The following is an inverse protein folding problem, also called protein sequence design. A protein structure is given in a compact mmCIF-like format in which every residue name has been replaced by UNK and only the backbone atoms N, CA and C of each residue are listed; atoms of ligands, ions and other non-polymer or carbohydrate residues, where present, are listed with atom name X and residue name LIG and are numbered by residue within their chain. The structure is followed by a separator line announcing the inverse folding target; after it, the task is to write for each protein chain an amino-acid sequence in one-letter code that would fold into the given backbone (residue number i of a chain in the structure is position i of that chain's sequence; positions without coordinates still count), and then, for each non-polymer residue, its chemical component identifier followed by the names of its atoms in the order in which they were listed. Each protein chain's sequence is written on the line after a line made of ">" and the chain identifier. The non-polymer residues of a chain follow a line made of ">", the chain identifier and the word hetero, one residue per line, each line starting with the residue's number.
data_IF_681583637708
#
_entry.id   IF_681583637708
#
_cell.length_a   1.000
_cell.length_b   1.000
_cell.length_c   1.000
_cell.angle_alpha   90.00
_cell.angle_beta   90.00
_cell.angle_gamma   90.00
#
_symmetry.space_group_name_H-M   'P 1'
#
loop_
_entity.id
_entity.type
_entity.pdbx_description
1 polymer ?
#
# COMPACT_ATOMS: atom_id res chain seq x y z
N UNK A 1 12.90 -30.65 -4.72
CA UNK A 1 12.84 -29.88 -5.87
C UNK A 1 11.20 -29.33 -6.75
N UNK A 2 10.49 -30.40 -6.81
CA UNK A 2 9.47 -29.91 -7.81
C UNK A 2 8.25 -30.10 -6.86
N UNK A 3 8.18 -30.05 -5.65
CA UNK A 3 7.26 -30.00 -4.01
C UNK A 3 7.57 -28.37 -3.60
N UNK A 4 8.47 -28.05 -3.42
CA UNK A 4 9.02 -26.54 -3.33
C UNK A 4 8.51 -25.44 -3.95
N UNK A 5 8.26 -25.63 -5.62
CA UNK A 5 8.03 -25.05 -6.85
C UNK A 5 6.10 -25.11 -6.79
N UNK A 6 5.79 -26.07 -6.32
CA UNK A 6 4.58 -26.25 -6.25
C UNK A 6 3.42 -25.31 -4.95
N UNK A 7 4.13 -25.42 -4.12
CA UNK A 7 4.30 -24.83 -2.65
C UNK A 7 4.53 -23.15 -2.50
N UNK A 8 5.11 -22.88 -3.61
CA UNK A 8 5.62 -21.57 -3.58
C UNK A 8 4.53 -21.00 -4.88
N UNK A 9 4.58 -21.69 -5.35
CA UNK A 9 2.76 -21.26 -6.82
C UNK A 9 1.58 -21.23 -5.88
N UNK A 10 1.23 -21.83 -4.60
CA UNK A 10 -0.16 -21.66 -4.16
C UNK A 10 -0.02 -20.66 -3.07
N UNK A 11 1.22 -20.88 -2.25
CA UNK A 11 1.29 -18.95 -1.94
C UNK A 11 1.34 -18.07 -2.57
N UNK A 12 1.80 -17.78 -3.81
CA UNK A 12 1.58 -16.06 -4.38
C UNK A 12 0.25 -16.04 -4.50
N UNK A 13 -0.55 -17.42 -5.13
CA UNK A 13 -2.01 -17.57 -5.77
C UNK A 13 -2.94 -16.73 -4.84
N UNK A 14 -2.50 -17.01 -3.12
CA UNK A 14 -3.40 -16.64 -2.26
C UNK A 14 -2.96 -15.51 -1.72
N UNK A 15 -2.20 -15.11 -1.30
CA UNK A 15 -1.75 -13.70 -1.48
C UNK A 15 -1.80 -12.62 -2.29
N UNK A 16 -2.55 -12.51 -3.57
CA UNK A 16 -2.60 -11.96 -4.84
C UNK A 16 -3.97 -12.04 -4.58
N UNK A 17 -4.67 -12.84 -4.03
CA UNK A 17 -6.15 -13.12 -3.59
C UNK A 17 -6.74 -12.00 -2.77
N UNK A 18 -5.92 -11.93 -2.11
CA UNK A 18 -6.31 -11.36 -0.61
C UNK A 18 -5.56 -9.73 -0.50
N UNK A 19 -4.53 -9.67 -1.54
CA UNK A 19 -3.47 -8.22 -1.73
C UNK A 19 -5.07 -7.07 -1.95
N UNK A 20 -5.19 -6.25 -1.24
CA UNK A 20 -5.50 -5.20 -1.74
C UNK A 20 -7.20 -5.40 -0.82
N UNK A 21 -7.58 -6.38 -0.68
CA UNK A 21 -9.30 -6.23 0.14
C UNK A 21 -8.92 -6.08 1.28
N UNK A 22 -10.41 -4.82 1.49
CA UNK A 22 -10.69 -4.79 3.22
C UNK A 22 -11.45 -5.48 3.42
N UNK A 23 -11.18 -5.96 4.82
CA UNK A 23 -12.44 -6.51 5.75
C UNK A 23 -12.91 -5.56 6.53
N UNK A 24 -14.06 -6.15 7.35
CA UNK A 24 -14.72 -5.29 8.39
C UNK A 24 -14.88 -6.00 9.58
N UNK A 25 -14.74 -5.45 10.71
CA UNK A 25 -15.19 -6.55 11.86
C UNK A 25 -16.31 -6.20 12.37
N UNK A 26 -17.83 -7.13 12.82
CA UNK A 26 -18.78 -6.34 13.10
C UNK A 26 -19.19 -5.99 14.30
N UNK A 27 -18.91 -4.83 14.65
CA UNK A 27 -18.74 -4.00 16.18
C UNK A 27 -19.92 -3.90 16.86
N UNK A 28 -20.17 -4.98 17.69
CA UNK A 28 -21.17 -4.96 18.87
C UNK A 28 -21.19 -3.83 19.70
N UNK A 29 -22.22 -3.77 20.70
CA UNK A 29 -21.28 -2.46 21.73
C UNK A 29 -20.53 -3.23 22.84
N UNK A 30 -19.53 -2.01 22.84
CA UNK A 30 -18.50 -2.67 23.77
C UNK A 30 -17.34 -3.52 23.29
N UNK A 31 -17.28 -4.38 22.11
CA UNK A 31 -16.73 -4.93 21.66
C UNK A 31 -15.28 -4.08 21.05
N UNK A 32 -13.88 -4.54 22.05
CA UNK A 32 -12.88 -4.33 21.42
C UNK A 32 -12.28 -4.80 20.80
N UNK A 33 -11.30 -4.79 19.61
CA UNK A 33 -10.89 -5.20 18.31
C UNK A 33 -9.59 -5.19 19.12
N UNK A 34 -9.19 -6.92 19.02
CA UNK A 34 -7.73 -7.59 20.01
C UNK A 34 -6.62 -6.67 19.24
N UNK A 35 -6.48 -6.87 17.99
CA UNK A 35 -4.95 -5.51 17.17
C UNK A 35 -5.21 -4.06 17.73
N UNK A 36 -6.26 -3.66 18.27
CA UNK A 36 -6.40 -2.17 18.92
C UNK A 36 -6.21 -2.12 20.50
N UNK A 37 -6.87 -2.75 21.05
CA UNK A 37 -6.89 -2.77 22.59
C UNK A 37 -7.70 -2.11 22.75
N UNK A 38 -8.58 -1.21 22.11
CA UNK A 38 -9.42 0.27 22.82
C UNK A 38 -10.87 0.00 21.76
N UNK A 39 -11.88 0.78 22.29
CA UNK A 39 -13.27 0.80 21.89
C UNK A 39 -13.08 2.06 20.72
N UNK A 40 -13.86 1.39 19.63
CA UNK A 40 -13.85 1.40 18.37
C UNK A 40 -14.56 1.77 17.92
N UNK A 41 -15.39 2.97 17.11
CA UNK A 41 -16.94 2.99 16.25
C UNK A 41 -16.86 2.27 14.84
N UNK A 42 -15.31 2.14 14.40
CA UNK A 42 -15.68 1.35 13.27
C UNK A 42 -14.27 0.85 13.10
N UNK A 43 -13.92 -0.26 12.64
CA UNK A 43 -12.21 -1.07 12.56
C UNK A 43 -12.66 -1.68 11.42
N UNK A 44 -11.58 -1.54 10.29
CA UNK A 44 -11.46 -2.53 9.02
C UNK A 44 -10.15 -2.81 9.15
N UNK A 45 -9.69 -3.96 8.09
CA UNK A 45 -8.22 -4.27 7.97
C UNK A 45 -8.24 -4.55 6.56
N UNK A 46 -7.01 -4.46 5.87
CA UNK A 46 -6.79 -4.28 5.09
C UNK A 46 -4.82 -5.55 4.77
N UNK A 47 -5.32 -6.28 3.89
CA UNK A 47 -4.21 -7.15 3.86
C UNK A 47 -3.37 -6.39 2.51
N UNK A 48 -2.10 -5.97 2.62
CA UNK A 48 -1.54 -6.10 1.42
C UNK A 48 0.26 -6.47 1.42
N UNK A 49 0.18 -7.08 -0.30
CA UNK A 49 1.22 -8.27 -0.13
C UNK A 49 2.14 -7.12 -1.26
N UNK A 50 3.34 -7.66 -1.12
CA UNK A 50 4.18 -7.53 -1.88
C UNK A 50 5.57 -8.53 -2.34
N UNK A 51 6.37 -8.57 -3.76
CA UNK A 51 7.06 -9.26 -3.64
C UNK A 51 8.72 -8.95 -4.38
N UNK A 52 9.51 -9.13 -3.81
CA UNK A 52 10.80 -8.48 -4.13
C UNK A 52 12.21 -9.49 -4.38
N UNK A 53 11.73 -9.61 -5.86
CA UNK A 53 12.72 -10.62 -6.11
C UNK A 53 12.46 -12.70 -5.38
N UNK A 54 13.02 -12.47 -4.56
CA UNK A 54 13.10 -13.67 -3.49
C UNK A 54 12.56 -13.15 -2.52
N UNK A 55 12.46 -12.38 -2.40
CA UNK A 55 11.61 -11.44 -0.55
C UNK A 55 9.99 -11.16 -0.58
N UNK A 56 9.23 -12.31 0.01
CA UNK A 56 7.94 -11.68 -0.18
C UNK A 56 7.74 -10.91 1.48
N UNK A 57 7.06 -9.97 1.27
CA UNK A 57 6.30 -9.04 2.33
C UNK A 57 4.52 -9.11 2.64
N UNK A 58 4.03 -9.44 3.88
CA UNK A 58 2.55 -8.97 4.10
C UNK A 58 2.47 -7.81 4.65
N UNK A 59 1.52 -6.88 4.28
CA UNK A 59 1.50 -5.63 5.56
C UNK A 59 0.08 -5.43 5.54
N UNK A 60 -0.42 -5.55 6.92
CA UNK A 60 -1.88 -5.64 7.63
C UNK A 60 -1.66 -4.16 7.88
N UNK A 61 -2.97 -3.57 7.16
CA UNK A 61 -3.18 -2.02 7.46
C UNK A 61 -4.50 -2.30 8.75
N UNK A 62 -4.38 -1.53 9.67
CA UNK A 62 -5.47 -1.69 10.57
C UNK A 62 -6.24 0.08 10.25
N UNK A 63 -7.52 -0.18 10.05
CA UNK A 63 -7.85 1.46 9.69
C UNK A 63 -9.06 1.32 11.16
N UNK A 64 -9.10 2.46 11.75
CA UNK A 64 -10.03 2.34 12.33
C UNK A 64 -10.38 3.85 13.19
N UNK A 65 -11.60 4.07 13.82
CA UNK A 65 -11.52 5.36 14.56
C UNK A 65 -12.23 5.11 16.09
N UNK A 66 -11.77 5.54 17.03
CA UNK A 66 -11.76 6.07 18.46
C UNK A 66 -12.94 6.42 18.71
N UNK A 67 -13.94 5.24 19.73
CA UNK A 67 -14.94 5.56 20.07
C UNK A 67 -15.10 6.76 20.56
N UNK A 68 -14.18 7.29 21.68
CA UNK A 68 -13.98 8.56 22.34
C UNK A 68 -13.71 9.50 21.93
N UNK A 69 -12.70 9.77 21.24
CA UNK A 69 -12.06 11.31 20.20
C UNK A 69 -13.02 10.88 19.12
N UNK A 70 -13.13 10.20 18.47
CA UNK A 70 -13.62 9.77 16.47
C UNK A 70 -11.99 10.54 16.27
N UNK A 71 -11.30 10.03 16.58
CA UNK A 71 -10.16 9.93 15.69
C UNK A 71 -10.04 8.76 14.87
N UNK A 72 -9.94 8.94 13.58
CA UNK A 72 -9.85 7.57 12.47
C UNK A 72 -8.05 7.74 12.43
N UNK A 73 -7.68 6.91 12.40
CA UNK A 73 -6.46 5.97 12.59
C UNK A 73 -6.01 5.15 11.62
N UNK A 74 -4.62 4.83 11.29
CA UNK A 74 -3.95 3.72 10.65
C UNK A 74 -2.76 3.60 10.89
N UNK A 75 -2.52 2.08 11.29
CA UNK A 75 -1.61 1.30 11.74
C UNK A 75 -1.18 0.33 10.89
N UNK A 76 0.18 0.04 10.40
CA UNK A 76 0.63 -1.21 9.49
C UNK A 76 1.31 -1.82 10.51
N UNK A 77 1.17 -3.06 10.21
CA UNK A 77 2.37 -4.14 10.84
C UNK A 77 2.74 -4.88 9.68
N UNK A 78 4.38 -4.73 9.63
CA UNK A 78 4.74 -5.77 8.50
C UNK A 78 5.26 -6.89 8.51
N UNK A 79 5.29 -7.96 8.04
CA UNK A 79 5.68 -8.94 7.66
C UNK A 79 6.24 -9.94 6.59
N UNK A 80 7.42 -10.39 6.92
CA UNK A 80 8.55 -10.89 5.73
C UNK A 80 7.29 -12.42 5.95
N UNK A 81 7.71 -12.76 4.48
CA UNK A 81 6.83 -14.33 4.60
C UNK A 81 7.72 -15.30 4.31
N UNK A 82 7.77 -16.69 5.42
CA UNK A 82 8.75 -17.34 5.66
C UNK A 82 8.43 -18.48 4.76
N UNK A 83 9.03 -19.02 3.34
CA UNK A 83 8.55 -20.39 2.96
C UNK A 83 8.78 -21.18 4.30
N UNK A 84 7.46 -22.23 4.30
CA UNK A 84 7.45 -23.01 5.20
C UNK A 84 8.78 -24.11 4.60
N UNK A 85 9.17 -24.63 5.47
CA UNK A 85 10.44 -26.29 5.43
C UNK A 85 9.27 -27.52 5.74
N UNK A 86 7.93 -27.15 6.38
CA UNK A 86 6.76 -27.78 7.10
C UNK A 86 6.12 -27.81 5.66
N UNK A 87 5.82 -29.78 5.15
CA UNK A 87 4.98 -29.70 4.51
C UNK A 87 3.24 -30.04 4.75
N UNK A 88 2.83 -28.98 5.64
CA UNK A 88 1.24 -28.71 6.02
C UNK A 88 1.17 -28.04 4.31
N UNK A 89 0.21 -28.34 3.73
CA UNK A 89 -0.02 -28.01 1.99
C UNK A 89 -0.46 -26.52 1.63
N UNK A 90 -0.83 -25.94 3.13
CA UNK A 90 -2.15 -24.44 2.52
C UNK A 90 -1.77 -23.54 3.86
N UNK A 91 -0.38 -23.97 4.20
CA UNK A 91 -0.52 -22.60 5.26
C UNK A 91 0.74 -21.46 5.37
N UNK A 92 0.35 -20.45 4.97
CA UNK A 92 1.85 -19.36 4.42
C UNK A 92 1.69 -18.70 5.97
N UNK A 93 3.77 -18.93 6.44
CA UNK A 93 3.80 -18.06 7.44
C UNK A 93 4.59 -17.17 7.65
N UNK A 94 4.11 -15.97 7.99
CA UNK A 94 4.36 -14.94 7.91
C UNK A 94 5.53 -14.19 9.32
N UNK A 95 6.60 -13.81 9.45
CA UNK A 95 7.46 -13.54 10.27
C UNK A 95 7.28 -12.10 10.10
N UNK A 96 7.19 -11.42 11.71
CA UNK A 96 7.36 -10.28 12.11
C UNK A 96 8.62 -9.10 12.11
N UNK A 97 8.97 -8.88 10.47
CA UNK A 97 10.05 -8.10 10.19
C UNK A 97 9.99 -6.34 11.21
N UNK A 98 9.07 -6.30 12.37
CA UNK A 98 9.77 -5.39 13.22
C UNK A 98 8.61 -3.91 13.16
N UNK A 99 8.13 -4.13 12.96
CA UNK A 99 7.37 -2.32 13.76
C UNK A 99 5.83 -2.50 14.12
N UNK A 100 5.68 -2.29 15.28
CA UNK A 100 4.24 -1.93 15.73
C UNK A 100 4.29 -0.81 16.64
N UNK A 101 3.60 0.15 16.12
CA UNK A 101 4.00 1.45 17.32
C UNK A 101 3.04 1.31 18.57
N UNK A 102 2.14 0.59 18.48
CA UNK A 102 0.78 0.46 19.29
C UNK A 102 0.87 -0.54 20.69
N UNK A 103 2.26 -0.82 21.30
CA UNK A 103 3.17 -1.87 22.23
C UNK A 103 1.66 -3.33 21.95
N UNK A 104 1.62 -3.39 21.05
CA UNK A 104 1.44 -4.88 20.45
C UNK A 104 2.25 -5.61 19.81
N UNK A 105 3.32 -6.02 20.67
CA UNK A 105 4.75 -6.91 20.43
C UNK A 105 4.30 -8.13 19.56
N UNK A 106 3.69 -7.81 18.24
CA UNK A 106 3.77 -8.88 17.29
C UNK A 106 5.14 -9.92 17.26
N UNK A 107 4.86 -11.14 17.07
CA UNK A 107 5.81 -12.42 16.97
C UNK A 107 6.28 -13.18 15.90
N UNK A 108 4.55 -13.20 15.40
CA UNK A 108 4.35 -14.73 14.41
C UNK A 108 3.50 -14.24 13.72
N UNK A 109 3.12 -14.85 12.77
CA UNK A 109 1.68 -14.26 12.05
C UNK A 109 1.44 -16.00 11.37
N UNK A 110 0.38 -16.21 11.16
CA UNK A 110 0.08 -17.66 10.44
C UNK A 110 -1.24 -17.32 9.15
N UNK A 111 -0.77 -17.81 7.87
CA UNK A 111 -2.05 -17.48 7.09
C UNK A 111 -2.87 -18.97 6.83
N UNK A 112 -3.40 -19.16 7.48
CA UNK A 112 -3.94 -20.83 7.10
C UNK A 112 -5.36 -20.69 6.22
N UNK A 113 -5.02 -21.36 4.97
CA UNK A 113 -5.48 -21.43 3.73
C UNK A 113 -6.13 -23.16 4.08
N UNK A 114 -7.81 -22.60 3.90
CA UNK A 114 -8.44 -23.99 3.72
C UNK A 114 -9.71 -24.05 2.70
N UNK A 115 -10.19 -25.04 2.00
CA UNK A 115 -10.68 -25.24 0.89
C UNK A 115 -12.00 -24.20 0.87
N UNK A 116 -12.38 -23.75 2.52
CA UNK A 116 -13.95 -23.39 2.91
C UNK A 116 -13.53 -21.89 3.83
N UNK A 117 -12.27 -21.60 4.21
CA UNK A 117 -12.18 -20.52 5.22
C UNK A 117 -10.34 -19.98 4.89
N UNK A 118 -10.73 -18.83 5.40
CA UNK A 118 -8.99 -18.09 5.08
C UNK A 118 -8.59 -17.87 6.82
N UNK A 119 -8.10 -17.93 7.01
CA UNK A 119 -7.65 -17.35 8.79
C UNK A 119 -6.32 -16.70 8.78
N UNK A 120 -5.79 -15.68 9.28
CA UNK A 120 -5.09 -15.25 9.78
C UNK A 120 -4.97 -14.77 11.26
N UNK A 121 -3.61 -16.22 11.62
CA UNK A 121 -3.43 -16.21 13.30
C UNK A 121 -2.55 -15.21 13.55
N UNK A 122 -2.57 -14.19 14.47
CA UNK A 122 -1.46 -13.14 14.74
C UNK A 122 -1.13 -14.17 16.41
N UNK A 123 0.18 -14.13 17.03
CA UNK A 123 0.65 -14.43 18.40
C UNK A 123 1.57 -12.68 18.70
N UNK A 124 1.27 -13.21 19.84
CA UNK A 124 2.08 -12.04 20.30
C UNK A 124 3.08 -12.20 20.92
N UNK A 125 3.98 -11.74 21.08
CA UNK A 125 5.10 -11.84 22.25
C UNK A 125 5.02 -12.44 24.06
N UNK A 126 3.28 -11.64 24.31
CA UNK A 126 3.59 -12.37 25.53
C UNK A 126 2.45 -13.51 26.07
N UNK A 127 2.60 -14.12 24.59
CA UNK A 127 1.92 -15.40 24.39
C UNK A 127 0.19 -15.70 23.96
N UNK A 128 -0.42 -14.23 23.85
CA UNK A 128 -1.68 -14.26 23.27
C UNK A 128 -1.65 -14.30 21.93
N UNK A 129 -2.86 -14.78 21.53
CA UNK A 129 -2.98 -14.74 20.26
C UNK A 129 -4.25 -14.59 19.89
N UNK A 130 -4.92 -14.35 18.67
CA UNK A 130 -6.23 -14.03 17.79
C UNK A 130 -6.14 -15.27 16.61
N UNK A 131 -7.33 -15.54 16.29
CA UNK A 131 -7.56 -15.84 14.66
C UNK A 131 -8.62 -15.04 14.15
N UNK A 132 -8.16 -14.47 12.71
CA UNK A 132 -8.92 -13.66 12.55
C UNK A 132 -9.70 -14.19 11.29
N UNK A 133 -10.72 -14.46 11.11
CA UNK A 133 -11.60 -15.21 10.50
C UNK A 133 -11.86 -14.93 8.81
N UNK A 134 -11.43 -14.31 8.06
CA UNK A 134 -11.71 -13.56 6.39
C UNK A 134 -12.05 -14.45 5.34
N UNK A 135 -13.39 -13.96 5.01
CA UNK A 135 -14.38 -14.57 4.47
C UNK A 135 -13.56 -14.35 2.77
N UNK A 136 -13.75 -15.23 2.02
CA UNK A 136 -13.48 -15.64 0.51
C UNK A 136 -14.27 -15.11 -0.38
N UNK A 137 -13.55 -14.70 -1.79
CA UNK A 137 -14.54 -14.07 -2.58
C UNK A 137 -15.83 -14.43 -3.37
N UNK A 138 -16.11 -15.74 -2.80
CA UNK A 138 -17.37 -16.38 -3.01
C UNK A 138 -17.88 -17.06 -1.55
N UNK A 139 -18.00 -16.27 -0.67
CA UNK A 139 -18.78 -16.72 0.60
C UNK A 139 -18.66 -15.73 1.78
N UNK A 140 -19.35 -16.82 2.81
CA UNK A 140 -19.26 -16.40 4.42
C UNK A 140 -18.17 -16.74 4.91
N UNK A 141 -17.50 -16.20 5.98
CA UNK A 141 -16.80 -16.46 6.60
C UNK A 141 -17.82 -17.30 8.11
N UNK A 142 -16.87 -18.39 7.99
CA UNK A 142 -17.30 -19.24 9.52
C UNK A 142 -15.92 -19.33 10.39
N UNK A 143 -15.88 -18.67 11.67
CA UNK A 143 -15.11 -19.23 12.71
C UNK A 143 -15.15 -20.70 12.97
N UNK A 144 -16.18 -21.28 12.96
CA UNK A 144 -16.25 -22.54 13.14
C UNK A 144 -15.98 -23.60 12.61
N UNK A 145 -15.33 -23.24 11.22
CA UNK A 145 -14.67 -23.92 10.05
C UNK A 145 -13.24 -23.92 9.83
N UNK A 146 -12.85 -22.86 10.56
CA UNK A 146 -11.18 -22.26 10.41
C UNK A 146 -10.53 -22.52 11.53
N UNK A 147 -10.98 -22.98 12.95
CA UNK A 147 -10.25 -23.36 14.00
C UNK A 147 -10.17 -24.89 14.36
N UNK A 148 -9.19 -25.41 14.52
CA UNK A 148 -8.79 -26.72 15.05
C UNK A 148 -9.69 -26.51 16.74
N UNK A 149 -10.01 -27.82 16.72
CA UNK A 149 -10.94 -27.58 18.23
C UNK A 149 -10.52 -27.67 19.46
N UNK A 150 -8.99 -27.91 19.28
CA UNK A 150 -7.78 -27.61 20.58
C UNK A 150 -7.84 -26.35 20.94
N UNK A 151 -7.47 -25.39 20.02
CA UNK A 151 -7.38 -24.47 20.31
C UNK A 151 -8.44 -23.02 20.76
N UNK A 152 -9.78 -23.48 20.32
CA UNK A 152 -10.35 -22.63 20.56
C UNK A 152 -10.58 -21.98 22.33
N UNK A 153 -9.74 -22.68 23.11
CA UNK A 153 -9.94 -22.55 24.72
C UNK A 153 -8.14 -21.52 24.68
N UNK A 154 -7.61 -20.96 23.63
CA UNK A 154 -6.33 -20.61 23.97
C UNK A 154 -6.43 -18.87 23.50
N UNK A 155 -6.52 -18.80 22.22
CA UNK A 155 -7.05 -18.04 21.35
C UNK A 155 -8.40 -17.22 21.46
N UNK A 156 -8.31 -15.60 21.19
CA UNK A 156 -9.25 -14.90 20.62
C UNK A 156 -9.67 -15.12 19.20
N UNK A 157 -11.03 -15.15 19.19
CA UNK A 157 -11.44 -15.30 17.64
C UNK A 157 -12.33 -13.77 17.72
N UNK A 158 -11.73 -13.43 16.10
CA UNK A 158 -12.86 -12.53 15.42
C UNK A 158 -12.91 -13.06 13.98
N UNK A 159 -14.40 -12.87 13.80
CA UNK A 159 -15.26 -13.16 12.34
C UNK A 159 -15.05 -11.92 11.80
N UNK A 160 -14.49 -11.87 10.71
CA UNK A 160 -14.60 -10.74 9.77
C UNK A 160 -15.82 -10.56 8.32
N UNK A 161 -16.08 -9.54 8.39
CA UNK A 161 -16.81 -9.39 6.71
C UNK A 161 -16.14 -8.96 5.40
N UNK A 162 -16.08 -9.13 4.19
CA UNK A 162 -15.54 -8.47 3.19
C UNK A 162 -16.46 -6.88 3.46
N UNK A 163 -15.75 -6.15 3.60
CA UNK A 163 -16.12 -4.56 3.85
C UNK A 163 -16.27 -4.24 1.77
N UNK A 164 -17.33 -3.60 2.09
CA UNK A 164 -17.68 -2.71 0.66
C UNK A 164 -17.78 -1.37 1.66
N UNK A 165 -17.86 -1.29 2.56
CA UNK A 165 -18.63 -0.27 3.95
C UNK A 165 -17.05 0.92 3.71
N UNK A 166 -17.72 2.21 3.01
CA UNK A 166 -16.88 3.37 3.68
C UNK A 166 -16.88 3.97 4.63
N UNK A 167 -17.35 3.25 5.94
CA UNK A 167 -17.48 3.35 7.20
C UNK A 167 -16.77 3.49 7.74
N UNK A 168 -15.45 3.22 7.96
CA UNK A 168 -14.01 3.80 8.33
C UNK A 168 -13.40 4.44 7.66
N UNK A 169 -13.11 4.56 5.95
CA UNK A 169 -12.50 5.13 5.14
C UNK A 169 -13.44 5.37 3.91
N UNK A 170 -14.18 6.49 3.62
CA UNK A 170 -14.86 7.01 2.82
C UNK A 170 -14.06 6.93 1.45
N UNK A 171 -14.56 6.50 -0.01
CA UNK A 171 -13.69 6.84 -0.99
C UNK A 171 -14.32 7.23 -2.19
N UNK A 172 -13.73 8.55 -2.22
CA UNK A 172 -14.47 9.38 -3.49
C UNK A 172 -13.52 9.32 -4.73
N UNK A 173 -14.71 9.08 -5.56
CA UNK A 173 -14.10 8.65 -6.98
C UNK A 173 -14.44 10.18 -8.13
N UNK A 174 -13.32 9.95 -8.57
CA UNK A 174 -12.90 11.17 -9.43
C UNK A 174 -12.32 10.28 -10.80
N UNK A 175 -13.05 10.61 -12.02
CA UNK A 175 -12.74 10.34 -13.25
C UNK A 175 -12.19 11.27 -13.64
N UNK A 176 -11.24 11.34 -14.72
CA UNK A 176 -10.49 11.96 -15.73
C UNK A 176 -11.09 12.06 -17.10
N UNK A 177 -11.42 13.05 -17.35
CA UNK A 177 -12.64 13.21 -18.59
C UNK A 177 -11.58 14.08 -19.92
N UNK A 178 -10.66 14.72 -19.56
CA UNK A 178 -9.48 14.87 -20.15
C UNK A 178 -8.70 14.22 -21.10
N UNK A 179 -8.61 13.98 -22.29
CA UNK A 179 -7.39 13.61 -23.04
C UNK A 179 -5.89 14.00 -22.28
N UNK A 180 -4.78 12.82 -22.32
CA UNK A 180 -3.39 13.12 -21.95
C UNK A 180 -3.15 14.31 -23.31
N UNK A 181 -2.80 15.74 -22.50
CA UNK A 181 -1.95 16.33 -23.58
C UNK A 181 -1.08 15.79 -24.12
N UNK A 182 -0.39 15.75 -25.27
CA UNK A 182 0.80 14.81 -25.98
C UNK A 182 1.61 16.61 -25.19
N UNK A 183 2.90 15.91 -24.39
CA UNK A 183 3.37 17.09 -24.24
C UNK A 183 4.84 16.91 -25.08
N UNK A 184 4.88 17.61 -25.82
CA UNK A 184 6.01 17.96 -26.81
C UNK A 184 7.06 18.30 -26.18
N UNK A 185 8.57 16.82 -25.94
CA UNK A 185 9.71 17.41 -25.28
C UNK A 185 10.64 18.02 -26.01
N UNK A 186 10.90 19.41 -25.79
CA UNK A 186 12.08 19.40 -26.67
C UNK A 186 13.42 18.76 -26.14
N UNK A 187 13.97 18.18 -27.17
CA UNK A 187 15.65 17.16 -27.02
C UNK A 187 16.50 17.93 -27.36
N UNK A 188 17.38 18.85 -25.86
CA UNK A 188 18.22 19.60 -25.91
C UNK A 188 19.62 18.35 -25.93
N UNK A 189 20.94 18.50 -26.50
CA UNK A 189 21.46 17.61 -26.66
C UNK A 189 22.51 17.27 -25.28
N UNK A 190 22.87 16.37 -24.85
CA UNK A 190 23.67 15.67 -23.99
C UNK A 190 25.08 16.50 -23.96
N UNK A 191 24.95 17.55 -22.53
CA UNK A 191 26.15 17.93 -21.91
C UNK A 191 26.96 17.44 -20.95
N UNK A 192 28.21 16.88 -21.58
CA UNK A 192 28.79 15.65 -21.07
C UNK A 192 28.99 15.45 -19.16
N UNK A 193 28.62 16.66 -18.56
CA UNK A 193 28.72 16.19 -17.25
C UNK A 193 27.04 16.70 -16.60
N UNK A 194 26.34 16.57 -17.70
CA UNK A 194 24.85 16.47 -16.33
C UNK A 194 23.97 15.45 -16.81
N UNK A 195 23.26 14.98 -15.37
CA UNK A 195 22.22 13.97 -15.68
C UNK A 195 21.71 13.99 -16.74
N UNK A 196 21.13 12.60 -17.38
CA UNK A 196 20.15 12.88 -18.98
C UNK A 196 18.82 13.01 -18.26
N UNK A 197 18.63 13.36 -19.30
CA UNK A 197 16.88 14.75 -19.13
C UNK A 197 16.32 13.40 -18.79
N UNK A 198 14.53 13.88 -17.68
CA UNK A 198 14.00 12.86 -17.33
C UNK A 198 12.87 11.84 -18.25
N UNK A 199 13.15 12.43 -19.65
CA UNK A 199 12.29 11.93 -20.70
C UNK A 199 13.16 11.37 -21.60
N UNK A 200 14.93 11.41 -21.41
CA UNK A 200 15.49 10.36 -21.90
C UNK A 200 15.22 9.15 -22.00
N UNK A 201 15.45 8.31 -23.32
CA UNK A 201 14.83 7.22 -23.84
C UNK A 201 15.84 6.14 -23.14
N UNK A 202 17.31 6.50 -22.66
CA UNK A 202 17.96 5.48 -22.28
C UNK A 202 17.49 5.43 -20.83
N UNK A 203 16.38 6.07 -20.27
CA UNK A 203 16.08 5.98 -18.76
C UNK A 203 14.54 5.51 -19.09
N UNK A 204 14.17 4.79 -20.16
CA UNK A 204 12.64 4.30 -20.08
C UNK A 204 12.43 3.23 -19.45
N UNK A 205 13.05 2.29 -19.52
CA UNK A 205 13.35 1.01 -18.56
C UNK A 205 12.78 1.00 -17.00
N UNK A 206 13.27 2.16 -16.29
CA UNK A 206 13.83 2.42 -14.98
C UNK A 206 12.07 3.46 -14.98
N UNK A 207 11.45 3.95 -15.67
CA UNK A 207 9.97 4.76 -15.85
C UNK A 207 8.91 4.46 -15.66
N UNK A 208 8.89 2.86 -15.84
CA UNK A 208 7.87 1.80 -15.80
C UNK A 208 6.90 2.58 -14.28
N UNK A 209 6.05 3.31 -14.62
CA UNK A 209 4.79 3.84 -13.73
C UNK A 209 3.96 2.59 -13.04
N UNK A 210 3.48 1.44 -14.36
CA UNK A 210 3.11 0.30 -13.14
C UNK A 210 3.85 -0.80 -12.30
N UNK A 211 4.58 -0.77 -12.71
CA UNK A 211 5.71 -1.72 -12.22
C UNK A 211 6.38 -0.94 -10.61
N UNK A 212 6.81 0.60 -11.06
CA UNK A 212 6.80 1.10 -10.07
C UNK A 212 5.61 1.25 -9.04
N UNK A 213 4.22 0.79 -9.04
CA UNK A 213 3.50 0.67 -8.34
C UNK A 213 3.04 -0.34 -7.86
N UNK A 214 3.52 -1.46 -8.26
CA UNK A 214 3.06 -3.05 -8.53
C UNK A 214 3.56 -3.63 -7.00
N UNK A 215 4.31 -3.10 -5.76
CA UNK A 215 4.84 -3.77 -5.35
C UNK A 215 3.95 -3.54 -3.75
N UNK A 216 2.65 -2.99 -4.20
CA UNK A 216 1.77 -3.04 -2.89
C UNK A 216 1.78 -1.07 -2.90
N UNK A 217 1.31 -0.70 -1.03
CA UNK A 217 0.65 0.75 -1.10
C UNK A 217 2.48 0.94 -0.57
N UNK A 218 2.23 2.51 -1.49
CA UNK A 218 3.83 3.19 -1.21
C UNK A 218 3.54 4.24 -0.57
N UNK A 219 3.78 4.87 0.20
CA UNK A 219 3.67 6.57 1.47
C UNK A 219 4.86 6.92 0.92
N UNK A 220 4.34 8.51 0.90
CA UNK A 220 5.35 9.57 0.63
C UNK A 220 5.94 9.79 1.89
N UNK A 221 7.72 9.93 1.45
CA UNK A 221 8.89 9.88 2.23
C UNK A 221 9.13 11.52 1.84
N UNK A 222 9.41 11.93 0.75
CA UNK A 222 10.29 13.15 0.23
C UNK A 222 9.26 13.69 -0.61
N UNK A 223 9.17 15.13 -0.18
CA UNK A 223 8.62 16.35 -0.92
C UNK A 223 9.64 17.68 -1.59
N UNK A 224 9.31 17.90 -2.77
CA UNK A 224 10.20 19.23 -3.21
C UNK A 224 9.41 20.20 -2.90
N UNK A 225 7.88 20.51 -2.78
CA UNK A 225 7.11 21.13 -1.97
C UNK A 225 6.34 20.99 -0.60
N UNK A 226 7.11 21.58 0.51
CA UNK A 226 7.06 21.77 1.78
C UNK A 226 5.61 21.84 2.14
N UNK A 227 5.16 22.92 2.03
CA UNK A 227 3.84 23.67 1.65
C UNK A 227 2.43 23.30 0.57
N UNK A 228 2.66 21.99 0.45
CA UNK A 228 1.97 21.21 -0.19
C UNK A 228 0.20 20.86 0.79
N UNK A 229 -0.65 21.57 0.17
CA UNK A 229 -1.80 21.35 0.59
C UNK A 229 -2.84 19.90 0.35
N UNK A 230 -2.03 19.54 -1.01
CA UNK A 230 -2.95 17.87 -1.43
C UNK A 230 -1.72 17.14 -1.65
N UNK A 231 -0.70 16.93 -0.73
CA UNK A 231 0.38 16.06 -1.01
C UNK A 231 -0.54 14.36 -0.74
N UNK A 232 -0.15 13.24 -1.85
CA UNK A 232 -0.12 11.99 -1.43
C UNK A 232 0.48 11.27 -0.73
N UNK A 233 -0.46 11.15 0.82
CA UNK A 233 0.57 10.19 1.56
C UNK A 233 0.78 9.07 1.35
N UNK A 234 -0.20 7.98 0.63
CA UNK A 234 -0.21 7.21 0.04
C UNK A 234 -0.52 6.68 -1.03
N UNK A 235 -0.04 5.97 -1.88
CA UNK A 235 -0.97 5.34 -2.90
C UNK A 235 -0.91 3.88 -3.24
N UNK A 236 -2.16 3.09 -3.32
CA UNK A 236 -2.10 1.89 -3.42
C UNK A 236 -2.75 1.49 -4.69
N UNK A 237 -1.96 0.43 -5.87
CA UNK A 237 -2.50 0.55 -6.61
C UNK A 237 -3.30 -1.17 -6.69
N UNK A 238 -4.51 -0.90 -7.02
CA UNK A 238 -5.34 -2.24 -7.65
C UNK A 238 -5.83 -2.49 -8.84
N UNK A 239 -4.73 -3.67 -9.53
CA UNK A 239 -4.67 -3.92 -10.91
C UNK A 239 -5.68 -4.70 -11.19
N UNK A 240 -6.14 -4.38 -12.65
CA UNK A 240 -7.15 -4.95 -13.01
C UNK A 240 -8.96 -4.58 -12.59
N UNK A 241 -8.63 -4.26 -11.50
CA UNK A 241 -9.82 -3.27 -11.04
C UNK A 241 -11.36 -3.27 -12.11
N UNK A 242 -12.27 -2.84 -12.30
CA UNK A 242 -12.98 -2.35 -13.33
C UNK A 242 -12.91 -0.56 -12.91
N UNK A 243 -13.21 0.10 -13.83
CA UNK A 243 -13.47 0.02 -15.36
C UNK A 243 -12.58 -0.32 -16.28
N UNK A 244 -11.19 -0.67 -16.15
CA UNK A 244 -10.00 -0.50 -17.35
C UNK A 244 -9.60 -1.57 -16.92
N UNK A 245 -8.49 -1.64 -18.00
CA UNK A 245 -7.15 -2.90 -18.41
C UNK A 245 -5.85 -2.60 -16.64
N UNK A 246 -5.67 -1.20 -16.60
CA UNK A 246 -4.97 -1.00 -15.55
C UNK A 246 -5.57 -1.06 -14.22
N UNK A 247 -6.53 -0.61 -14.05
CA UNK A 247 -7.38 -0.74 -12.67
C UNK A 247 -7.47 0.88 -12.21
N UNK A 248 -7.51 0.61 -10.73
CA UNK A 248 -7.79 1.68 -10.36
C UNK A 248 -6.29 2.05 -9.06
N UNK A 249 -5.91 3.51 -8.81
CA UNK A 249 -5.21 3.68 -7.70
C UNK A 249 -6.27 4.54 -6.42
N UNK A 250 -5.84 4.19 -4.95
CA UNK A 250 -6.34 4.20 -3.97
C UNK A 250 -5.61 5.32 -3.19
N UNK A 251 -5.81 6.63 -3.04
CA UNK A 251 -4.74 7.32 -2.43
C UNK A 251 -5.50 7.93 -1.10
N UNK A 252 -4.19 8.14 -0.34
CA UNK A 252 -4.63 9.03 0.70
C UNK A 252 -4.36 10.21 0.78
N UNK A 253 -4.94 11.19 0.93
CA UNK A 253 -4.36 12.94 0.83
C UNK A 253 -5.24 13.70 1.59
N UNK A 254 -4.44 14.82 2.61
CA UNK A 254 -5.08 15.30 3.11
C UNK A 254 -6.30 16.63 2.71
N UNK A 255 -5.98 16.40 1.53
CA UNK A 255 -6.71 17.76 0.60
C UNK A 255 -8.44 17.19 -0.03
N UNK A 256 -8.72 15.99 0.73
CA UNK A 256 -10.06 15.91 0.25
C UNK A 256 -10.65 16.84 1.87
N UNK A 257 -11.86 16.91 2.19
CA UNK A 257 -13.12 16.58 3.18
C UNK A 257 -12.50 15.10 4.63
N UNK A 258 -11.35 15.97 5.43
CA UNK A 258 -11.15 15.50 6.23
C UNK A 258 -10.55 13.83 6.25
N UNK A 259 -12.16 12.69 6.19
CA UNK A 259 -11.72 11.59 6.42
C UNK A 259 -11.77 10.61 4.78
N UNK A 260 -11.91 10.88 4.03
CA UNK A 260 -11.94 11.03 2.83
C UNK A 260 -10.70 10.29 1.71
N UNK A 261 -10.47 9.18 1.32
CA UNK A 261 -9.65 8.37 0.18
C UNK A 261 -10.24 8.92 -1.02
N UNK A 262 -8.81 9.09 -1.60
CA UNK A 262 -9.16 9.32 -3.41
C UNK A 262 -9.32 8.62 -4.23
N UNK A 263 -10.06 7.88 -4.71
CA UNK A 263 -10.17 7.10 -5.77
C UNK A 263 -10.36 7.70 -7.02
N UNK A 264 -9.31 6.65 -7.92
CA UNK A 264 -9.36 6.95 -9.82
C UNK A 264 -9.01 6.42 -10.54
N UNK A 265 -9.51 6.31 -12.12
CA UNK A 265 -8.90 5.19 -12.40
C UNK A 265 -7.66 5.69 -13.20
N UNK A 266 -6.91 4.38 -12.89
CA UNK A 266 -5.34 4.40 -13.81
C UNK A 266 -5.01 4.21 -14.92
N UNK A 267 -4.53 4.98 -15.07
CA UNK A 267 -4.24 5.23 -17.11
C UNK A 267 -3.02 5.51 -17.23
N UNK A 268 -1.76 4.42 -17.04
CA UNK A 268 -0.81 4.81 -17.39
C UNK A 268 -0.44 4.74 -19.40
N UNK A 269 0.48 6.10 -19.49
CA UNK A 269 0.94 6.15 -21.30
C UNK A 269 2.41 6.11 -21.69
N UNK A 270 2.89 6.04 -22.19
CA UNK A 270 4.23 6.19 -22.79
C UNK A 270 4.22 7.92 -22.78
N UNK A 271 5.52 8.11 -23.25
CA UNK A 271 6.43 9.58 -23.29
C UNK A 271 6.78 9.28 -24.69
N UNK A 272 6.44 10.28 -25.60
CA UNK A 272 7.33 10.57 -26.93
C UNK A 272 8.49 9.77 -26.97
N UNK A 273 8.51 9.17 -27.78
CA UNK A 273 9.98 8.18 -28.35
C UNK A 273 10.44 7.18 -27.35
N UNK A 274 9.36 7.25 -26.38
CA UNK A 274 9.56 5.61 -25.77
C UNK A 274 9.00 4.74 -26.41
N UNK A 275 9.29 3.76 -25.93
CA UNK A 275 9.04 2.45 -26.15
C UNK A 275 7.08 2.50 -25.62
N UNK A 276 6.21 1.97 -25.87
CA UNK A 276 5.21 1.51 -25.47
C UNK A 276 5.36 0.48 -24.51
N UNK A 277 5.91 -0.21 -24.40
CA UNK A 277 6.51 -1.47 -23.01
C UNK A 277 6.66 -0.41 -22.02
N UNK A 278 6.78 0.58 -22.05
CA UNK A 278 7.11 1.81 -20.48
C UNK A 278 6.47 2.85 -20.58
N UNK A 279 5.13 2.79 -19.75
CA UNK A 279 4.26 3.77 -19.61
C UNK A 279 4.53 4.62 -18.04
N UNK A 280 5.19 5.25 -18.64
CA UNK A 280 6.30 6.70 -18.14
C UNK A 280 5.53 7.58 -17.31
N UNK A 281 4.18 7.84 -18.13
CA UNK A 281 3.45 8.77 -17.26
C UNK A 281 1.73 8.73 -16.74
N UNK A 282 1.15 9.25 -15.93
CA UNK A 282 -0.13 8.94 -15.72
C UNK A 282 -0.79 10.79 -15.33
N UNK A 283 -1.74 10.76 -15.45
CA UNK A 283 -2.75 12.06 -14.82
C UNK A 283 -3.00 11.42 -13.96
N UNK A 284 -2.59 12.20 -12.53
CA UNK A 284 -2.76 12.17 -10.98
C UNK A 284 -3.62 13.59 -10.85
N UNK A 285 -4.57 13.27 -9.78
CA UNK A 285 -5.36 14.62 -9.46
C UNK A 285 -4.64 15.00 -8.71
N UNK A 286 -4.63 16.33 -8.48
CA UNK A 286 -4.43 17.52 -7.44
C UNK A 286 -4.98 18.76 -7.09
N UNK A 287 -5.62 18.89 -5.87
CA UNK A 287 -6.20 20.69 -5.87
C UNK A 287 -7.42 20.59 -6.72
N UNK A 288 -8.13 19.57 -7.13
CA UNK A 288 -8.77 19.92 -7.74
C UNK A 288 -9.03 19.58 -9.69
N UNK A 289 -7.79 19.44 -9.97
CA UNK A 289 -7.62 19.13 -11.00
C UNK A 289 -6.26 18.22 -11.82
N UNK A 290 -7.02 17.63 -12.73
CA UNK A 290 -6.04 16.47 -13.61
C UNK A 290 -4.40 16.94 -13.99
N UNK A 291 -3.13 16.18 -13.63
CA UNK A 291 -2.13 16.80 -13.67
C UNK A 291 -0.75 15.52 -14.13
N UNK A 292 -0.26 15.91 -15.41
CA UNK A 292 0.78 14.43 -15.78
C UNK A 292 1.80 14.98 -14.75
N UNK A 293 1.92 13.12 -14.08
CA UNK A 293 3.21 12.69 -13.51
C UNK A 293 3.35 11.87 -14.17
N UNK A 294 4.89 12.04 -14.26
CA UNK A 294 6.00 11.37 -14.87
C UNK A 294 6.33 10.62 -13.75
N UNK A 295 6.90 9.53 -14.18
CA UNK A 295 8.22 8.98 -13.32
C UNK A 295 9.64 9.17 -13.97
N UNK A 296 10.38 9.69 -12.71
CA UNK A 296 11.86 10.17 -12.96
C UNK A 296 12.73 8.64 -13.00
N UNK A 297 12.34 7.73 -11.77
CA UNK A 297 12.85 6.43 -11.82
C UNK A 297 12.04 5.09 -10.43
N UNK A 298 12.10 5.02 -11.03
CA UNK A 298 11.60 3.12 -9.90
C UNK A 298 12.65 2.14 -10.24
N UNK A 299 12.94 1.94 -8.51
CA UNK A 299 13.38 0.32 -8.94
C UNK A 299 12.82 -0.77 -9.21
N UNK A 300 11.38 -0.63 -9.53
CA UNK A 300 10.86 -1.77 -9.71
C UNK A 300 10.51 -2.47 -8.65
N UNK A 301 10.83 -1.81 -7.67
CA UNK A 301 10.24 -2.85 -6.17
C UNK A 301 10.40 -1.97 -5.26
N UNK A 302 11.24 -1.01 -4.64
CA UNK A 302 10.81 -0.10 -3.41
C UNK A 302 10.85 0.88 -3.39
N UNK A 303 10.84 1.66 -4.72
CA UNK A 303 10.37 3.19 -4.77
C UNK A 303 9.92 3.65 -5.95
N UNK A 304 9.13 4.79 -6.08
CA UNK A 304 9.09 5.56 -7.71
C UNK A 304 9.39 6.87 -7.50
N UNK A 305 9.95 7.62 -7.73
CA UNK A 305 10.16 9.00 -7.44
C UNK A 305 9.07 9.70 -8.61
N UNK A 306 8.22 10.41 -8.81
CA UNK A 306 7.47 11.10 -9.64
C UNK A 306 7.76 12.71 -9.63
N UNK A 307 7.39 13.22 -11.15
CA UNK A 307 7.65 14.33 -11.11
C UNK A 307 6.09 15.07 -12.05
N UNK A 308 5.60 15.83 -11.17
CA UNK A 308 4.64 16.46 -11.57
C UNK A 308 4.75 17.87 -12.33
N UNK A 309 5.36 18.06 -13.40
CA UNK A 309 5.84 19.75 -13.62
C UNK A 309 4.51 20.56 -13.79
N UNK A 310 3.43 20.63 -14.14
CA UNK A 310 2.55 21.68 -14.14
C UNK A 310 1.84 22.03 -13.14
N UNK A 311 2.16 21.43 -11.38
CA UNK A 311 1.99 21.28 -10.48
C UNK A 311 3.15 21.81 -9.71
N UNK A 312 3.42 22.79 -9.58
CA UNK A 312 4.97 23.62 -8.93
C UNK A 312 6.09 22.82 -9.35
N UNK A 313 6.04 22.06 -10.30
CA UNK A 313 7.10 21.71 -10.46
C UNK A 313 7.67 20.40 -9.62
N UNK A 314 6.50 19.89 -8.75
CA UNK A 314 6.97 18.83 -7.40
C UNK A 314 7.50 17.48 -7.88
N UNK A 315 8.49 17.42 -7.30
CA UNK A 315 9.10 15.73 -7.40
C UNK A 315 8.46 15.24 -5.91
N UNK A 316 8.25 14.11 -5.62
CA UNK A 316 7.77 13.14 -4.40
C UNK A 316 8.74 11.62 -4.84
N UNK A 317 9.30 11.50 -3.17
CA UNK A 317 9.92 10.03 -3.32
C UNK A 317 8.56 9.24 -2.58
N UNK A 318 8.17 8.28 -3.34
CA UNK A 318 7.69 7.33 -2.77
C UNK A 318 8.19 6.05 -2.02
N UNK A 319 8.11 5.30 -0.66
CA UNK A 319 8.45 3.94 -0.96
C UNK A 319 7.85 2.89 -0.23
N UNK A 320 7.80 1.57 -0.55
CA UNK A 320 7.21 0.30 -0.21
C UNK A 320 7.62 0.22 1.30
N UNK A 321 6.35 0.66 2.19
CA UNK A 321 6.36 -0.08 3.65
C UNK A 321 6.68 0.30 4.18
N UNK A 322 8.07 0.61 4.40
CA UNK A 322 8.07 1.63 5.68
C UNK A 322 8.43 3.20 5.46
N UNK A 323 8.65 3.82 6.20
CA UNK A 323 9.81 4.98 6.47
C UNK A 323 10.70 5.05 6.86
N UNK A 324 11.51 4.17 5.80
CA UNK A 324 12.85 3.74 6.80
C UNK A 324 13.75 5.30 6.09
N UNK A 325 14.47 5.57 7.17
CA UNK A 325 15.11 6.96 7.33
C UNK A 325 16.61 6.81 6.37
N UNK A 326 15.85 6.44 4.94
CA UNK A 326 17.37 6.54 3.96
C UNK A 326 18.40 5.37 4.54
N UNK A 327 18.02 4.57 5.51
CA UNK A 327 19.17 3.89 6.03
C UNK A 327 18.98 2.36 5.23
N UNK A 328 17.98 2.15 4.09
CA UNK A 328 18.01 0.69 3.49
C UNK A 328 17.85 0.60 2.25
N UNK A 329 17.84 2.36 1.40
CA UNK A 329 17.52 2.01 -0.22
C UNK A 329 18.10 3.15 -0.93
N UNK A 330 19.47 3.00 -1.31
CA UNK A 330 20.63 4.05 -1.20
C UNK A 330 20.14 4.59 -3.15
N UNK A 331 19.48 4.16 -3.55
CA UNK A 331 19.74 4.76 -5.22
C UNK A 331 18.28 5.69 -5.07
N UNK A 332 17.17 5.59 -5.04
CA UNK A 332 16.06 6.61 -4.87
C UNK A 332 16.21 7.73 -4.61
N UNK A 333 16.96 7.28 -2.87
CA UNK A 333 17.29 8.76 -2.61
C UNK A 333 18.35 9.98 -3.35
N UNK A 334 19.62 8.81 -3.63
CA UNK A 334 20.29 9.38 -4.53
C UNK A 334 20.02 10.08 -5.82
N UNK A 335 19.20 9.23 -6.58
CA UNK A 335 18.27 9.71 -7.55
C UNK A 335 17.66 10.97 -7.69
N UNK A 336 16.78 10.82 -6.70
CA UNK A 336 15.78 11.81 -6.09
C UNK A 336 16.58 13.53 -5.84
N UNK A 337 18.09 13.63 -5.33
CA UNK A 337 19.10 13.82 -5.10
C UNK A 337 19.54 15.05 -6.49
N UNK A 338 19.81 13.74 -7.03
CA UNK A 338 20.00 14.45 -8.49
C UNK A 338 18.95 14.81 -9.29
N UNK A 339 17.77 14.64 -9.40
CA UNK A 339 16.94 15.56 -10.51
C UNK A 339 16.17 16.09 -9.48
N UNK A 340 16.26 16.32 -7.90
CA UNK A 340 15.32 17.31 -7.32
C UNK A 340 15.51 17.72 -6.29
N UNK A 341 17.17 17.83 -6.36
CA UNK A 341 17.72 18.72 -5.19
C UNK A 341 17.01 18.14 -3.83
N UNK A 342 17.22 18.47 -2.59
CA UNK A 342 17.24 18.69 -1.10
C UNK A 342 15.59 18.38 -0.88
N UNK A 343 15.15 17.82 -0.15
CA UNK A 343 13.83 17.30 -0.20
C UNK A 343 13.45 18.52 0.56
N UNK A 344 11.79 19.74 0.45
CA UNK A 344 11.39 20.74 1.49
C UNK A 344 11.18 20.33 2.66
N UNK A 345 10.70 19.01 2.33
CA UNK A 345 9.47 17.99 3.25
C UNK A 345 10.03 16.70 3.62
N UNK A 346 10.23 16.11 5.03
CA UNK A 346 10.63 14.69 5.15
C UNK A 346 9.35 14.04 5.59
N UNK A 347 8.74 12.90 5.53
CA UNK A 347 7.87 12.13 5.88
C UNK A 347 8.44 10.84 6.93
N UNK A 348 7.97 11.26 8.17
CA UNK A 348 8.70 9.68 8.90
C UNK A 348 7.80 8.50 9.28
N UNK A 349 6.27 9.24 9.06
CA UNK A 349 5.34 8.11 9.41
C UNK A 349 3.82 8.79 8.59
N UNK A 350 3.16 7.99 8.76
CA UNK A 350 1.97 8.35 7.53
C UNK A 350 1.25 9.36 8.64
N UNK A 351 1.57 9.26 9.55
CA UNK A 351 0.48 10.47 10.78
C UNK A 351 1.25 12.05 10.42
N UNK A 352 2.54 12.08 9.72
CA UNK A 352 3.10 13.45 8.65
C UNK A 352 2.03 13.99 8.64
N UNK A 353 1.33 13.09 7.13
CA UNK A 353 0.93 13.43 5.87
C UNK A 353 -0.76 13.55 6.31
N UNK A 354 -1.15 12.55 6.63
CA UNK A 354 -2.60 11.71 6.93
C UNK A 354 -3.28 11.13 7.71
N UNK A 355 -4.21 11.03 8.88
CA UNK A 355 -4.78 12.30 8.66
C UNK A 355 -3.90 13.18 9.44
N UNK A 356 -4.14 15.00 9.09
CA UNK A 356 -3.51 15.65 9.99
C UNK A 356 -3.70 15.58 11.16
N UNK A 357 -3.12 15.76 12.15
CA UNK A 357 -3.20 15.81 13.65
C UNK A 357 -3.45 16.91 13.38
N UNK A 358 -5.48 17.12 14.19
CA UNK A 358 -5.63 18.48 13.65
C UNK A 358 -4.86 19.78 14.48
N UNK A 359 -4.67 21.08 13.43
CA UNK A 359 -4.11 21.95 13.27
C UNK A 359 -4.78 23.06 14.83
N UNK A 360 -4.50 23.01 15.68
CA UNK A 360 -4.97 23.37 16.88
C UNK A 360 -6.47 24.43 16.22
N UNK A 361 -7.01 24.49 16.35
CA UNK A 361 -8.33 25.85 15.97
C UNK A 361 -7.42 27.12 16.86
#
# INVERSE_FOLDING_TARGET
>A
LAKTKQDIIISQKILREIHGKTYSLPLSSNRQPFLVGSEVSCFTIQLLYSAEGADHKVMLWLHYTEADTRFKRVHTISFAVKEGTDSSANNVHFEFEGSSKDGLIVEEAEFVHHTTCYCLKITLKDGRCVYIALPPSSGTSCVDVCAQTSERGRCTYETYDISKSEECLKYEVFKDTDQPETTEVPTPSPDENKPLLETDTQLQEYQDFKRGLLFSSLVLVYSSYGDDRFPLCMITYRPNEAPGPDGNIYILTPGLSGDQAMVQEFKPYKLDGHNDTFKAAARIRRDGRFYESRVIFTDRRQCILLRTPKYHNLCELFTGGRYTNGILNNICFFIFTVYCKQPEKKFTNLGDCWPPAKRGN
#
